data_IF_411333228654
#
_entry.id   IF_411333228654
#
_cell.length_a   1.000
_cell.length_b   1.000
_cell.length_c   1.000
_cell.angle_alpha   90.00
_cell.angle_beta   90.00
_cell.angle_gamma   90.00
#
_symmetry.space_group_name_H-M   'P 1'
#
loop_
_entity.id
_entity.type
_entity.pdbx_description
1 polymer ?
#
# COMPACT_ATOMS: atom_id res chain seq x y z
N UNK A 1 -7.23 3.58 17.32
CA UNK A 1 -6.65 2.86 17.33
C UNK A 1 -6.28 2.46 15.84
N UNK A 2 -4.83 1.82 15.91
CA UNK A 2 -3.94 1.21 15.28
C UNK A 2 -3.70 -0.31 15.05
N UNK A 3 -3.51 -0.39 13.90
CA UNK A 3 -3.66 -2.04 13.42
C UNK A 3 -2.26 -2.63 13.33
N UNK A 4 -1.88 -3.35 13.67
CA UNK A 4 -0.94 -4.17 12.64
C UNK A 4 -0.50 -5.02 12.66
N UNK A 5 0.18 -4.92 10.86
CA UNK A 5 -0.17 -6.06 9.65
C UNK A 5 1.36 -6.85 9.45
N UNK A 6 0.87 -8.18 9.44
CA UNK A 6 1.74 -9.21 8.94
C UNK A 6 2.19 -8.89 7.98
N UNK A 7 3.38 -9.00 6.79
CA UNK A 7 3.69 -8.76 5.38
C UNK A 7 4.35 -9.87 5.44
N UNK A 8 3.75 -10.81 3.77
CA UNK A 8 4.45 -12.18 3.74
C UNK A 8 4.83 -11.79 2.07
N UNK A 9 6.01 -12.13 1.34
CA UNK A 9 6.57 -12.37 0.44
C UNK A 9 5.72 -13.97 0.02
N UNK A 10 5.42 -14.10 -1.17
CA UNK A 10 4.57 -14.84 -1.71
C UNK A 10 5.50 -15.60 -2.46
N UNK A 11 6.84 -15.26 -3.14
CA UNK A 11 7.78 -15.47 -3.46
C UNK A 11 8.94 -15.79 -2.97
N UNK A 12 9.37 -15.30 -2.05
CA UNK A 12 10.90 -15.15 -1.22
C UNK A 12 10.26 -15.86 0.36
N UNK A 13 9.06 -15.93 0.62
CA UNK A 13 8.66 -16.23 2.33
C UNK A 13 9.16 -15.17 3.19
N UNK A 14 9.45 -14.43 2.93
CA UNK A 14 10.27 -13.25 3.76
C UNK A 14 9.25 -12.59 4.50
N UNK A 15 9.01 -12.17 6.07
CA UNK A 15 7.90 -11.63 6.20
C UNK A 15 8.00 -10.58 7.24
N UNK A 16 7.46 -9.47 7.41
CA UNK A 16 8.11 -7.70 8.27
C UNK A 16 6.50 -7.89 9.03
N UNK A 17 6.91 -6.86 9.72
CA UNK A 17 5.31 -6.30 10.59
C UNK A 17 5.40 -5.01 9.69
N UNK A 18 3.91 -4.15 9.86
CA UNK A 18 4.14 -2.82 9.87
C UNK A 18 2.70 -2.16 10.77
N UNK A 19 2.59 -1.28 10.69
CA UNK A 19 1.29 -0.70 11.87
C UNK A 19 0.67 0.93 10.90
N UNK A 20 -0.32 0.99 10.96
CA UNK A 20 -1.27 2.16 10.46
C UNK A 20 -2.26 2.26 10.96
N UNK A 21 -2.88 3.83 11.32
CA UNK A 21 -4.23 4.09 11.76
C UNK A 21 -5.30 3.60 10.77
N UNK A 22 -6.22 3.00 11.44
CA UNK A 22 -7.47 1.85 11.34
C UNK A 22 -8.26 2.84 9.95
N UNK A 23 -7.61 4.21 10.47
CA UNK A 23 -9.17 5.10 9.60
C UNK A 23 -8.05 5.24 8.23
N UNK A 24 -6.67 4.78 7.82
CA UNK A 24 -6.05 4.97 6.85
C UNK A 24 -7.19 4.72 5.05
N UNK A 25 -6.88 4.75 3.90
CA UNK A 25 -6.81 4.54 3.14
C UNK A 25 -6.34 3.01 2.94
N UNK A 26 -6.94 2.21 2.18
CA UNK A 26 -5.79 0.55 1.93
C UNK A 26 -4.62 0.81 1.18
N UNK A 27 -4.68 1.69 0.27
CA UNK A 27 -3.49 2.88 -0.68
C UNK A 27 -2.40 3.13 -0.29
N UNK A 28 -2.42 3.88 0.91
CA UNK A 28 -1.83 4.06 2.14
C UNK A 28 -0.63 3.62 2.85
N UNK A 29 -1.00 1.94 2.48
CA UNK A 29 -0.26 0.78 3.04
C UNK A 29 1.15 0.41 1.74
N UNK A 30 0.73 0.99 1.03
CA UNK A 30 1.39 0.51 -0.33
C UNK A 30 3.15 1.25 -0.26
N UNK A 31 3.59 2.42 0.76
CA UNK A 31 4.69 2.59 0.64
C UNK A 31 5.55 2.01 1.62
N UNK A 32 4.59 2.12 3.13
CA UNK A 32 5.00 1.09 3.78
C UNK A 32 5.30 -0.45 3.44
N UNK A 33 4.11 -0.92 3.04
CA UNK A 33 4.77 -2.41 2.31
C UNK A 33 6.49 -2.29 1.41
N UNK A 34 6.41 -1.14 1.04
CA UNK A 34 7.69 -1.37 -0.04
C UNK A 34 9.07 -1.08 0.60
N UNK A 35 8.84 -0.10 2.18
CA UNK A 35 10.06 -0.46 2.99
C UNK A 35 10.38 -1.30 3.36
N UNK A 36 9.35 -1.81 4.11
CA UNK A 36 9.22 -2.93 4.88
C UNK A 36 9.58 -4.68 4.11
N UNK A 37 9.49 -4.68 3.07
CA UNK A 37 9.51 -5.49 1.94
C UNK A 37 11.36 -5.54 1.52
N UNK A 38 11.61 -4.73 1.11
CA UNK A 38 12.77 -3.88 0.52
C UNK A 38 12.82 -4.27 -1.35
N UNK A 39 11.27 -3.64 -1.61
CA UNK A 39 10.82 -3.33 -3.00
C UNK A 39 10.94 -2.25 -3.43
N UNK A 40 11.43 -2.53 -5.02
CA UNK A 40 11.63 -1.43 -5.56
C UNK A 40 10.51 -0.21 -5.89
N UNK A 41 11.06 1.43 -5.63
CA UNK A 41 10.51 2.01 -5.46
C UNK A 41 9.50 2.73 -6.78
N UNK A 42 9.92 2.02 -7.91
CA UNK A 42 10.24 2.49 -9.60
C UNK A 42 8.41 3.16 -9.69
N UNK A 43 8.41 4.06 -9.80
CA UNK A 43 6.92 4.46 -10.58
C UNK A 43 6.33 4.23 -11.75
N UNK A 44 7.11 3.32 -12.33
CA UNK A 44 6.65 3.02 -13.65
C UNK A 44 5.62 2.00 -14.01
N UNK A 45 5.13 1.23 -12.76
CA UNK A 45 4.29 0.09 -12.59
C UNK A 45 3.25 -0.03 -11.98
N UNK A 46 2.19 -0.76 -12.41
CA UNK A 46 0.98 -0.91 -11.84
C UNK A 46 1.13 -1.60 -10.08
N UNK A 47 0.72 -0.75 -9.22
CA UNK A 47 0.32 -1.69 -7.56
C UNK A 47 -1.12 -1.66 -7.63
N UNK A 48 -1.24 -2.53 -7.21
CA UNK A 48 -2.56 -3.03 -6.78
C UNK A 48 -2.96 -3.86 -6.16
N UNK A 49 -3.84 -3.56 -5.00
CA UNK A 49 -4.59 -3.94 -3.74
C UNK A 49 -5.60 -4.77 -4.27
N UNK A 50 -5.70 -6.44 -4.19
CA UNK A 50 -6.83 -7.45 -4.06
C UNK A 50 -7.58 -7.70 -3.34
N UNK A 51 -8.56 -7.45 -3.13
CA UNK A 51 -9.91 -7.46 -1.99
C UNK A 51 -11.11 -7.92 -2.94
N UNK A 52 -11.31 -9.19 -2.05
CA UNK A 52 -12.56 -9.96 -2.54
C UNK A 52 -12.83 -10.00 -4.09
N UNK A 53 -11.59 -9.76 -5.10
CA UNK A 53 -12.27 -10.04 -6.60
C UNK A 53 -11.68 -8.76 -7.20
N UNK A 54 -12.11 -7.50 -6.35
CA UNK A 54 -12.21 -6.02 -6.32
C UNK A 54 -10.66 -5.88 -6.31
N UNK A 55 -10.37 -5.73 -7.81
CA UNK A 55 -9.02 -3.97 -7.65
C UNK A 55 -8.80 -2.31 -7.21
N UNK A 56 -7.96 -2.21 -6.26
CA UNK A 56 -7.40 -1.06 -5.70
C UNK A 56 -6.62 -0.46 -6.25
N UNK A 57 -6.22 0.28 -6.85
CA UNK A 57 -5.00 0.63 -8.00
C UNK A 57 -4.32 1.89 -6.72
N UNK A 58 -3.29 1.79 -6.85
CA UNK A 58 -2.24 2.88 -5.82
C UNK A 58 -2.07 3.67 -6.96
N UNK A 59 -2.09 5.01 -6.22
CA UNK A 59 -2.08 6.33 -6.88
C UNK A 59 -0.25 6.36 -7.22
N UNK A 60 0.42 6.30 -8.56
CA UNK A 60 1.53 7.13 -8.75
C UNK A 60 1.73 8.20 -7.78
N UNK A 61 2.90 7.82 -7.14
CA UNK A 61 3.00 8.84 -5.79
C UNK A 61 3.95 10.04 -5.79
N UNK A 62 3.20 10.89 -6.88
CA UNK A 62 3.95 11.98 -7.11
C UNK A 62 3.67 13.31 -5.87
N UNK A 63 2.36 12.68 -4.83
CA UNK A 63 1.67 13.43 -3.36
C UNK A 63 2.11 12.71 -2.30
N UNK A 64 2.68 11.62 -2.04
CA UNK A 64 3.30 11.69 -0.60
C UNK A 64 4.43 12.38 -0.01
N UNK A 65 4.89 12.83 -1.21
CA UNK A 65 6.11 13.68 -0.68
C UNK A 65 5.41 15.27 -0.37
N UNK A 66 4.46 15.60 -0.61
CA UNK A 66 3.96 17.10 0.13
C UNK A 66 3.94 17.31 1.36
N UNK A 67 3.99 16.54 2.71
CA UNK A 67 4.43 16.47 3.79
C UNK A 67 5.73 16.10 3.90
N UNK A 68 6.64 15.68 3.28
CA UNK A 68 7.80 15.38 3.65
C UNK A 68 8.82 16.32 2.84
N UNK A 69 8.59 17.20 1.79
CA UNK A 69 8.99 18.47 1.18
C UNK A 69 8.46 19.97 1.62
N UNK A 70 8.32 19.95 2.74
CA UNK A 70 8.36 20.93 2.95
C UNK A 70 9.79 21.30 4.08
N UNK A 71 10.88 20.19 3.52
CA UNK A 71 12.19 20.31 3.60
C UNK A 71 13.15 20.99 2.63
N UNK A 72 12.54 20.66 1.27
CA UNK A 72 13.58 21.13 0.60
C UNK A 72 13.11 21.46 -1.26
N UNK A 73 13.31 22.86 -1.69
CA UNK A 73 12.59 23.55 -2.94
C UNK A 73 12.32 22.07 -4.40
N UNK A 74 11.15 23.10 -4.56
CA UNK A 74 10.70 22.03 -6.21
C UNK A 74 9.42 22.70 -6.49
N UNK A 75 9.80 22.57 -7.79
CA UNK A 75 8.23 23.55 -8.55
C UNK A 75 6.88 23.03 -8.92
N UNK A 76 5.58 23.96 -9.09
CA UNK A 76 4.58 23.25 -9.08
C UNK A 76 4.06 22.76 -9.84
N UNK A 77 2.84 22.52 -10.16
CA UNK A 77 1.67 21.43 -11.12
C UNK A 77 1.89 20.31 -11.50
N UNK A 78 1.04 19.50 -10.81
CA UNK A 78 0.38 18.56 -11.92
C UNK A 78 -1.15 18.66 -11.65
N UNK A 79 -1.81 19.02 -12.99
CA UNK A 79 -3.26 18.94 -12.72
C UNK A 79 -3.54 17.31 -12.77
N UNK A 80 -4.86 17.03 -12.52
CA UNK A 80 -5.47 16.33 -12.02
C UNK A 80 -6.06 15.03 -13.21
N UNK A 81 -5.88 13.88 -12.49
CA UNK A 81 -6.98 12.90 -13.25
C UNK A 81 -6.92 11.19 -12.73
N UNK A 82 -6.97 11.11 -11.67
CA UNK A 82 -6.42 9.39 -11.24
C UNK A 82 -7.74 8.56 -10.57
N UNK A 83 -8.53 8.10 -10.94
CA UNK A 83 -9.78 7.56 -10.41
C UNK A 83 -9.77 5.87 -9.71
N UNK A 84 -9.50 5.85 -8.52
CA UNK A 84 -9.76 4.51 -7.58
C UNK A 84 -11.75 4.66 -7.72
N UNK A 85 -12.40 3.64 -7.77
CA UNK A 85 -13.22 3.74 -8.08
C UNK A 85 -14.16 3.55 -6.61
N UNK A 86 -13.83 4.05 -5.83
CA UNK A 86 -13.91 3.96 -4.08
C UNK A 86 -12.59 4.23 -3.32
N UNK A 87 -12.60 4.91 -2.63
CA UNK A 87 -11.77 5.34 -1.17
C UNK A 87 -12.09 4.44 -0.15
N UNK A 88 -11.38 3.06 0.02
CA UNK A 88 -11.67 2.22 1.13
C UNK A 88 -10.97 2.28 1.75
N UNK A 89 -11.35 2.82 3.37
CA UNK A 89 -10.73 2.51 4.66
C UNK A 89 -10.21 1.42 5.24
N UNK A 90 -8.87 0.97 5.66
CA UNK A 90 -8.91 0.13 6.43
C UNK A 90 -9.59 -0.85 7.49
N UNK A 91 -10.55 -0.11 7.80
CA UNK A 91 -11.42 -0.49 8.61
C UNK A 91 -12.20 -1.40 8.46
N UNK A 92 -12.31 -1.26 7.32
CA UNK A 92 -13.65 -1.58 6.37
C UNK A 92 -13.67 -2.74 5.45
N UNK A 93 -11.93 -2.48 5.02
CA UNK A 93 -11.40 -3.35 4.23
C UNK A 93 -10.82 -4.89 5.38
N UNK A 94 -10.58 -4.39 6.53
CA UNK A 94 -9.98 -5.17 7.70
C UNK A 94 -11.35 -5.32 8.78
N UNK A 95 -12.25 -6.01 8.73
CA UNK A 95 -13.63 -6.02 10.07
C UNK A 95 -12.85 -6.89 10.72
N UNK A 96 -12.07 -8.14 10.68
CA UNK A 96 -11.71 -9.00 11.70
C UNK A 96 -9.98 -9.54 11.64
N UNK A 97 -10.09 -9.71 12.99
CA UNK A 97 -8.49 -10.61 13.01
C UNK A 97 -8.57 -11.78 12.28
N UNK A 98 -7.39 -11.34 11.34
CA UNK A 98 -6.82 -12.69 10.11
C UNK A 98 -6.89 -12.25 8.73
N UNK A 99 -7.88 -11.26 8.99
CA UNK A 99 -8.45 -11.23 7.58
C UNK A 99 -7.29 -10.15 6.94
N UNK A 100 -7.43 -10.95 5.04
CA UNK A 100 -5.73 -10.48 4.94
C UNK A 100 -6.13 -9.95 3.24
N UNK A 101 -5.29 -9.07 2.34
CA UNK A 101 -5.36 -8.56 1.33
C UNK A 101 -4.35 -8.69 0.81
N UNK A 102 -3.88 -9.01 -0.98
CA UNK A 102 -3.03 -9.20 -1.38
C UNK A 102 -2.40 -7.43 -1.83
N UNK A 103 -1.45 -7.19 -2.07
CA UNK A 103 -0.49 -6.21 -2.88
C UNK A 103 0.41 -7.06 -3.69
N UNK A 104 -0.27 -6.41 -4.80
CA UNK A 104 1.10 -6.66 -5.64
C UNK A 104 1.53 -5.68 -6.60
N UNK A 105 2.60 -5.66 -6.87
CA UNK A 105 3.86 -4.95 -8.06
C UNK A 105 4.36 -5.93 -8.88
N UNK A 106 3.89 -5.04 -10.00
CA UNK A 106 4.01 -5.94 -11.15
C UNK A 106 5.21 -5.35 -12.05
N UNK A 107 6.67 -5.99 -12.00
CA UNK A 107 7.73 -5.34 -13.09
C UNK A 107 8.16 -6.47 -14.01
N UNK A 108 8.64 -5.45 -14.88
CA UNK A 108 9.01 -5.95 -16.46
C UNK A 108 9.71 -7.48 -16.27
N UNK A 109 10.23 -7.88 -15.21
CA UNK A 109 10.73 -9.06 -15.29
C UNK A 109 10.65 -9.91 -13.72
N UNK A 110 9.86 -9.23 -13.10
CA UNK A 110 9.44 -10.06 -11.84
C UNK A 110 8.00 -9.47 -11.45
N UNK A 111 7.35 -10.54 -10.53
CA UNK A 111 6.31 -10.14 -10.02
C UNK A 111 5.95 -10.64 -8.36
N UNK A 112 6.08 -9.27 -7.68
CA UNK A 112 6.10 -9.48 -6.41
C UNK A 112 4.31 -8.90 -5.56
N UNK A 113 4.31 -10.48 -4.85
CA UNK A 113 3.00 -10.77 -4.07
C UNK A 113 3.01 -10.57 -2.79
N UNK A 114 2.31 -9.63 -1.72
CA UNK A 114 2.93 -9.39 -0.88
C UNK A 114 1.50 -9.53 0.10
N UNK A 115 1.43 -10.72 0.76
CA UNK A 115 0.13 -11.17 1.56
C UNK A 115 0.28 -10.23 2.59
N UNK A 116 -0.81 -9.08 3.04
CA UNK A 116 -1.13 -8.39 4.01
C UNK A 116 -2.04 -8.57 5.05
N UNK A 117 -1.94 -8.95 6.29
CA UNK A 117 -2.92 -9.56 6.94
C UNK A 117 -2.92 -9.07 8.35
N UNK A 118 -3.99 -8.34 8.38
CA UNK A 118 -4.64 -8.34 9.94
C UNK A 118 -4.05 -9.25 11.28
N UNK A 119 -3.08 -8.95 12.19
CA UNK A 119 -2.68 -9.63 13.19
C UNK A 119 -2.86 -8.99 14.34
N UNK A 120 -2.99 -7.65 14.67
CA UNK A 120 -3.47 -7.23 15.91
C UNK A 120 -4.09 -5.66 15.55
N UNK A 121 -4.90 -5.06 17.08
CA UNK A 121 -5.63 -3.88 17.00
C UNK A 121 -5.50 -3.23 18.42
N UNK A 122 -4.17 -2.17 18.53
CA UNK A 122 -3.60 -1.55 19.22
C UNK A 122 -4.54 -0.41 19.65
#
# INVERSE_FOLDING_TARGET
MIYRFLLRNTKTGETAYIEAPAHWPLESLSPKIKVAMHLPYTDNEFHRFLLNGTVYVTKRMEDVLTEWMYEQDGPPYYDENYRCSEYLPLRRAFTTLGSAVNYIQNYLFCYDKIHVTLVERI
#
